data_IF_652647251147
#
_entry.id   IF_652647251147
#
_cell.length_a   1.000
_cell.length_b   1.000
_cell.length_c   1.000
_cell.angle_alpha   90.00
_cell.angle_beta   90.00
_cell.angle_gamma   90.00
#
_symmetry.space_group_name_H-M   'P 1'
#
loop_
_entity.id
_entity.type
_entity.pdbx_description
1 polymer ?
#
# COMPACT_ATOMS: atom_id res chain seq x y z
N UNK A 1 -17.11 33.63 -75.91
CA UNK A 1 -15.99 34.43 -76.83
C UNK A 1 -14.60 33.58 -76.61
N UNK A 2 -14.28 32.63 -77.27
CA UNK A 2 -13.31 31.97 -77.20
C UNK A 2 -11.75 32.69 -76.68
N UNK A 3 -11.02 32.80 -75.79
CA UNK A 3 -9.50 33.04 -76.34
C UNK A 3 -8.97 32.21 -75.09
N UNK A 4 -8.36 30.83 -75.28
CA UNK A 4 -7.70 30.34 -74.40
C UNK A 4 -6.05 31.02 -75.07
N UNK A 5 -5.47 30.41 -73.89
CA UNK A 5 -3.33 29.76 -73.93
C UNK A 5 -3.21 29.20 -72.79
N UNK A 6 -2.39 28.42 -73.09
CA UNK A 6 -1.94 27.31 -72.27
C UNK A 6 -0.24 27.60 -72.02
N UNK A 7 -0.06 27.01 -70.86
CA UNK A 7 1.56 26.52 -70.45
C UNK A 7 2.65 27.98 -69.96
N UNK A 8 2.86 27.35 -68.92
CA UNK A 8 4.60 27.59 -68.56
C UNK A 8 4.89 26.52 -67.82
N UNK A 9 5.25 25.53 -68.12
CA UNK A 9 6.01 24.34 -67.09
C UNK A 9 7.69 24.54 -66.66
N UNK A 10 7.68 25.05 -65.51
CA UNK A 10 9.28 25.18 -64.89
C UNK A 10 9.45 24.15 -64.03
N UNK A 11 9.76 23.08 -64.63
CA UNK A 11 10.83 21.90 -63.62
C UNK A 11 11.99 22.71 -62.57
N UNK A 12 11.41 22.39 -61.75
CA UNK A 12 12.60 22.56 -60.41
C UNK A 12 12.33 21.23 -59.18
N UNK A 13 13.49 20.52 -59.63
CA UNK A 13 14.41 19.54 -58.56
C UNK A 13 13.81 18.97 -57.90
N UNK A 14 13.34 17.90 -57.45
CA UNK A 14 12.41 17.14 -56.43
C UNK A 14 12.68 17.06 -54.99
N UNK A 15 11.92 17.32 -53.87
CA UNK A 15 11.36 16.86 -53.05
C UNK A 15 10.21 16.29 -52.46
N UNK A 16 10.72 14.92 -52.30
CA UNK A 16 9.40 13.94 -51.86
C UNK A 16 9.01 14.56 -50.59
N UNK A 17 8.33 15.47 -50.10
CA UNK A 17 7.69 15.36 -49.29
C UNK A 17 5.65 14.83 -49.21
N UNK A 18 5.21 14.48 -48.65
CA UNK A 18 3.57 13.89 -48.39
C UNK A 18 2.96 15.19 -48.81
N UNK A 19 2.18 14.63 -49.73
CA UNK A 19 0.63 14.82 -49.97
C UNK A 19 -0.17 14.81 -48.73
N UNK A 20 -0.29 15.46 -48.03
CA UNK A 20 -1.71 15.50 -46.41
C UNK A 20 -2.47 15.55 -48.07
N UNK A 21 -3.29 14.50 -48.02
CA UNK A 21 -4.56 14.36 -48.87
C UNK A 21 -5.68 15.11 -47.96
N UNK A 22 -5.32 16.34 -48.06
CA UNK A 22 -6.57 17.48 -47.43
C UNK A 22 -7.83 16.71 -48.14
N UNK A 23 -8.82 16.16 -47.64
CA UNK A 23 -10.19 15.82 -48.23
C UNK A 23 -11.13 17.28 -48.08
N UNK A 24 -10.76 17.81 -49.09
CA UNK A 24 -12.12 19.06 -48.84
C UNK A 24 -13.46 18.79 -49.91
N UNK A 25 -14.28 18.88 -49.06
CA UNK A 25 -15.38 18.99 -49.39
C UNK A 25 -16.21 20.33 -50.56
N UNK A 26 -15.97 19.68 -51.70
CA UNK A 26 -16.49 20.77 -53.00
C UNK A 26 -17.58 19.99 -53.28
N UNK A 27 -18.91 20.76 -52.91
CA UNK A 27 -20.27 21.27 -53.41
C UNK A 27 -20.37 21.84 -54.87
N UNK A 28 -21.66 21.73 -55.31
CA UNK A 28 -21.58 22.20 -56.14
C UNK A 28 -23.01 22.49 -56.51
N UNK A 29 -23.95 23.09 -55.12
CA UNK A 29 -24.84 24.02 -55.01
C UNK A 29 -24.61 25.06 -53.83
N UNK A 30 -25.30 26.09 -54.08
CA UNK A 30 -24.93 27.15 -52.96
C UNK A 30 -25.51 27.22 -51.81
N UNK A 31 -24.79 27.46 -50.80
CA UNK A 31 -25.05 27.19 -49.48
C UNK A 31 -24.89 25.36 -48.60
N UNK A 32 -24.21 24.54 -49.57
CA UNK A 32 -24.24 23.57 -49.09
C UNK A 32 -22.82 22.94 -48.00
N UNK A 33 -22.35 23.95 -47.33
CA UNK A 33 -21.44 23.76 -46.50
C UNK A 33 -21.85 23.47 -45.01
N UNK A 34 -22.30 22.47 -44.77
CA UNK A 34 -22.93 22.44 -43.52
C UNK A 34 -22.29 20.81 -43.03
N UNK A 35 -21.89 20.97 -41.11
CA UNK A 35 -21.05 20.42 -40.93
C UNK A 35 -21.41 18.75 -40.10
N UNK A 36 -22.69 18.65 -41.29
CA UNK A 36 -23.47 17.32 -41.25
C UNK A 36 -22.92 16.34 -42.11
N UNK A 37 -22.14 17.42 -43.07
CA UNK A 37 -21.64 16.63 -44.13
C UNK A 37 -19.40 16.33 -44.09
N UNK A 38 -19.71 16.63 -42.71
CA UNK A 38 -17.68 16.55 -42.71
C UNK A 38 -18.02 15.36 -41.05
N UNK A 39 -16.91 14.64 -40.89
CA UNK A 39 -16.57 13.53 -39.93
C UNK A 39 -16.29 15.01 -38.64
N UNK A 40 -16.98 13.90 -37.93
CA UNK A 40 -16.47 15.02 -36.09
C UNK A 40 -15.47 14.51 -35.64
N UNK A 41 -14.18 14.72 -35.33
CA UNK A 41 -13.25 14.56 -34.50
C UNK A 41 -13.60 14.10 -32.94
N UNK A 42 -13.14 13.00 -32.72
CA UNK A 42 -12.79 12.97 -30.97
C UNK A 42 -11.49 12.64 -30.28
N UNK A 43 -11.30 13.37 -29.33
CA UNK A 43 -10.18 12.66 -28.35
C UNK A 43 -9.61 11.42 -28.08
N UNK A 44 -8.53 10.87 -28.44
CA UNK A 44 -8.11 9.41 -27.85
C UNK A 44 -7.12 9.60 -26.96
N UNK A 45 -6.43 8.44 -26.12
CA UNK A 45 -5.84 8.35 -25.28
C UNK A 45 -4.61 9.04 -25.36
N UNK A 46 -4.16 8.81 -26.15
CA UNK A 46 -2.79 9.88 -27.06
C UNK A 46 -2.76 10.29 -27.28
N UNK A 47 -3.22 11.04 -26.99
CA UNK A 47 -3.28 12.90 -28.01
C UNK A 47 -4.13 12.49 -28.77
N UNK A 48 -4.02 11.32 -29.69
CA UNK A 48 -4.63 11.54 -31.21
C UNK A 48 -6.18 11.81 -31.30
N UNK A 49 -6.71 11.76 -32.77
CA UNK A 49 -7.66 12.19 -32.81
C UNK A 49 -8.30 10.75 -33.89
N UNK A 50 -9.61 10.42 -33.67
CA UNK A 50 -10.52 9.34 -34.12
C UNK A 50 -11.59 10.30 -34.95
N UNK A 51 -12.08 10.07 -36.05
CA UNK A 51 -12.77 10.37 -37.63
C UNK A 51 -14.09 9.71 -36.74
N UNK A 52 -15.21 10.87 -36.91
CA UNK A 52 -16.46 9.74 -36.51
C UNK A 52 -17.55 10.26 -37.31
N UNK A 53 -18.51 9.47 -37.54
CA UNK A 53 -19.99 10.46 -38.31
C UNK A 53 -20.60 11.65 -37.75
N UNK A 54 -21.14 12.46 -38.12
CA UNK A 54 -21.63 13.66 -37.54
C UNK A 54 -22.41 13.25 -36.05
N UNK A 55 -23.43 12.14 -36.08
CA UNK A 55 -24.47 11.64 -35.87
C UNK A 55 -23.68 10.80 -34.36
N UNK A 56 -22.48 10.31 -34.70
CA UNK A 56 -21.77 9.39 -34.02
C UNK A 56 -21.20 9.91 -32.58
N UNK A 57 -21.53 9.16 -31.27
CA UNK A 57 -21.02 9.90 -30.23
C UNK A 57 -19.36 10.13 -30.26
N UNK A 58 -18.77 11.06 -29.04
CA UNK A 58 -17.58 10.37 -28.52
C UNK A 58 -18.12 10.03 -27.13
N UNK A 59 -17.13 9.74 -26.84
CA UNK A 59 -16.58 9.13 -25.16
C UNK A 59 -15.69 9.15 -24.19
N UNK A 60 -15.99 9.70 -23.14
CA UNK A 60 -15.03 9.79 -22.06
C UNK A 60 -15.03 8.82 -20.63
N UNK A 61 -14.46 8.34 -20.26
CA UNK A 61 -15.26 7.54 -18.93
C UNK A 61 -13.49 7.04 -18.02
N UNK A 62 -14.30 7.02 -16.82
CA UNK A 62 -13.09 6.76 -15.79
C UNK A 62 -12.82 5.15 -16.11
N UNK A 63 -11.67 5.24 -15.68
CA UNK A 63 -10.62 3.43 -15.29
C UNK A 63 -11.08 3.54 -13.86
N UNK A 64 -11.05 1.79 -13.65
CA UNK A 64 -11.11 1.48 -12.65
C UNK A 64 -9.78 2.19 -11.04
N UNK A 65 -9.04 2.56 -11.59
CA UNK A 65 -8.01 3.74 -11.39
C UNK A 65 -7.84 5.03 -10.90
N UNK A 66 -9.57 5.30 -11.56
CA UNK A 66 -9.64 6.85 -11.49
C UNK A 66 -9.15 7.57 -12.62
N UNK A 67 -8.64 6.77 -13.39
CA UNK A 67 -7.80 7.45 -14.94
C UNK A 67 -8.65 8.00 -15.79
N UNK A 68 -8.32 8.31 -16.92
CA UNK A 68 -9.47 8.78 -18.00
C UNK A 68 -8.88 8.13 -19.03
N UNK A 69 -10.13 7.44 -19.91
CA UNK A 69 -10.06 7.15 -21.28
C UNK A 69 -10.95 7.57 -21.86
N UNK A 70 -10.69 7.86 -23.28
CA UNK A 70 -11.62 8.16 -24.51
C UNK A 70 -11.55 8.02 -25.78
N UNK A 71 -12.66 8.16 -26.47
CA UNK A 71 -12.81 7.61 -27.59
C UNK A 71 -14.03 7.78 -28.75
N UNK A 72 -13.60 7.12 -29.69
CA UNK A 72 -15.05 7.78 -30.97
C UNK A 72 -16.43 6.26 -30.45
N UNK A 73 -17.23 6.75 -30.34
CA UNK A 73 -18.42 5.70 -30.34
C UNK A 73 -19.31 5.84 -29.30
N UNK A 74 -19.89 5.05 -28.80
CA UNK A 74 -20.66 4.71 -27.54
C UNK A 74 -20.05 4.39 -26.28
N UNK A 75 -20.50 4.95 -25.17
CA UNK A 75 -19.81 4.22 -23.93
C UNK A 75 -20.05 2.91 -23.84
N UNK A 76 -18.32 2.84 -22.98
CA UNK A 76 -18.32 1.41 -23.18
C UNK A 76 -18.53 0.75 -22.06
N UNK A 77 -18.61 1.70 -20.82
CA UNK A 77 -18.80 1.51 -19.88
C UNK A 77 -19.82 2.30 -18.65
N UNK A 78 -19.98 2.07 -17.78
CA UNK A 78 -21.15 2.51 -16.44
C UNK A 78 -20.04 3.97 -16.28
N UNK A 79 -19.29 4.39 -15.91
CA UNK A 79 -18.65 4.99 -15.54
C UNK A 79 -18.22 6.41 -16.86
N UNK A 80 -18.79 6.36 -17.75
CA UNK A 80 -19.00 6.78 -19.00
C UNK A 80 -19.18 7.86 -19.14
N UNK A 81 -19.19 9.02 -20.08
CA UNK A 81 -20.32 10.02 -20.40
C UNK A 81 -20.40 10.51 -22.15
N UNK A 82 -21.29 10.26 -22.60
CA UNK A 82 -21.29 10.70 -24.56
C UNK A 82 -21.42 12.34 -24.24
N UNK A 83 -21.03 12.30 -25.91
CA UNK A 83 -21.21 13.95 -25.90
C UNK A 83 -20.92 13.86 -27.89
N UNK A 84 -21.47 14.83 -28.59
CA UNK A 84 -21.96 14.95 -29.98
C UNK A 84 -21.19 15.89 -30.81
N UNK A 85 -20.74 16.85 -29.64
CA UNK A 85 -19.59 17.86 -30.50
C UNK A 85 -18.33 17.86 -30.77
N UNK A 86 -17.76 18.28 -31.54
CA UNK A 86 -15.92 18.13 -32.01
C UNK A 86 -15.48 18.25 -30.83
N UNK A 87 -14.80 17.06 -30.47
CA UNK A 87 -13.52 16.77 -29.79
C UNK A 87 -13.83 17.45 -27.70
N UNK A 88 -15.65 17.20 -27.84
CA UNK A 88 -16.19 17.47 -26.58
C UNK A 88 -15.83 16.41 -25.55
N UNK A 89 -15.11 15.34 -26.03
CA UNK A 89 -14.63 14.38 -24.28
C UNK A 89 -13.52 14.50 -24.26
N UNK A 90 -12.98 15.71 -24.22
CA UNK A 90 -11.67 16.02 -23.60
C UNK A 90 -11.09 15.86 -22.16
N UNK A 91 -12.53 15.31 -21.11
CA UNK A 91 -11.89 14.46 -20.17
C UNK A 91 -12.25 15.54 -19.00
N UNK A 92 -12.31 16.92 -19.25
CA UNK A 92 -12.21 18.21 -18.08
C UNK A 92 -14.01 18.00 -17.66
N UNK A 93 -13.92 18.25 -16.56
CA UNK A 93 -15.42 17.87 -15.68
C UNK A 93 -15.88 16.41 -16.00
N UNK A 94 -15.34 15.45 -16.08
CA UNK A 94 -16.08 14.13 -15.80
C UNK A 94 -15.57 13.88 -14.59
N UNK A 95 -16.55 13.58 -13.96
CA UNK A 95 -17.07 13.37 -12.79
C UNK A 95 -16.08 11.95 -12.20
N UNK A 96 -16.23 11.86 -10.76
CA UNK A 96 -15.87 10.62 -10.34
C UNK A 96 -17.26 9.04 -9.94
N UNK A 97 -16.85 7.99 -9.43
CA UNK A 97 -18.24 7.44 -9.47
C UNK A 97 -17.85 6.13 -8.29
N UNK A 98 -18.56 6.76 -7.12
CA UNK A 98 -18.59 5.95 -5.97
C UNK A 98 -19.90 4.78 -5.84
N UNK A 99 -20.03 3.80 -5.37
CA UNK A 99 -21.12 2.89 -4.83
C UNK A 99 -22.21 4.05 -4.53
N UNK A 100 -23.53 3.74 -4.59
CA UNK A 100 -24.98 4.30 -3.87
C UNK A 100 -25.84 2.85 -3.64
N UNK A 101 -26.79 3.41 -2.68
CA UNK A 101 -27.93 2.63 -2.74
C UNK A 101 -28.77 3.46 -3.38
N UNK A 102 -29.07 4.33 -3.19
CA UNK A 102 -29.92 5.45 -4.35
C UNK A 102 -29.47 5.76 -5.40
N UNK A 103 -28.24 5.37 -5.76
CA UNK A 103 -27.99 6.18 -7.39
C UNK A 103 -28.57 5.01 -8.30
N UNK A 104 -28.44 5.78 -9.63
CA UNK A 104 -28.38 5.25 -10.92
C UNK A 104 -28.01 3.51 -10.87
N UNK A 105 -28.32 2.53 -10.91
CA UNK A 105 -27.43 1.43 -11.07
C UNK A 105 -26.94 1.39 -9.84
N UNK A 106 -26.84 1.51 -8.97
CA UNK A 106 -26.10 1.35 -7.92
C UNK A 106 -24.93 1.81 -7.71
N UNK A 107 -24.49 3.07 -8.50
CA UNK A 107 -23.53 4.13 -8.17
C UNK A 107 -24.20 5.63 -8.44
N UNK A 108 -23.39 6.63 -7.57
CA UNK A 108 -23.66 8.24 -7.84
C UNK A 108 -22.54 8.66 -8.73
N UNK A 109 -22.89 9.88 -9.04
CA UNK A 109 -22.12 10.68 -9.92
C UNK A 109 -20.90 11.67 -8.16
N UNK A 110 -19.53 11.98 -8.52
CA UNK A 110 -19.18 12.24 -7.41
C UNK A 110 -18.24 13.84 -8.17
N UNK A 111 -17.94 14.77 -7.46
CA UNK A 111 -16.96 15.71 -7.80
C UNK A 111 -15.59 15.71 -7.49
N UNK A 112 -15.65 14.80 -6.35
CA UNK A 112 -13.80 14.27 -5.81
C UNK A 112 -14.16 12.91 -5.92
N UNK A 113 -13.00 12.63 -5.89
CA UNK A 113 -12.56 10.67 -5.67
C UNK A 113 -13.04 10.30 -5.00
N UNK A 114 -13.18 10.81 -3.54
CA UNK A 114 -13.34 9.99 -2.42
C UNK A 114 -15.08 9.57 -2.23
N UNK A 115 -14.59 8.12 -1.48
CA UNK A 115 -16.14 7.60 -1.76
C UNK A 115 -15.87 6.79 -0.07
N UNK A 116 -17.06 6.87 0.44
CA UNK A 116 -17.45 6.50 1.58
C UNK A 116 -18.25 4.88 1.57
N UNK A 117 -18.26 3.97 2.74
CA UNK A 117 -19.15 3.50 2.98
C UNK A 117 -19.29 3.08 4.66
N UNK A 118 -20.55 3.25 4.55
CA UNK A 118 -20.85 3.44 5.96
C UNK A 118 -22.04 2.14 6.72
N UNK A 119 -21.31 1.44 7.86
CA UNK A 119 -22.51 0.77 8.82
C UNK A 119 -23.82 1.59 9.38
N UNK A 120 -24.55 1.13 9.10
CA UNK A 120 -26.20 1.79 9.30
C UNK A 120 -26.44 0.43 10.46
N UNK A 121 -26.37 -0.52 10.85
CA UNK A 121 -26.10 -1.38 11.94
C UNK A 121 -25.68 -2.56 11.46
N UNK A 122 -24.73 -2.71 12.06
CA UNK A 122 -23.55 -3.96 12.44
C UNK A 122 -24.59 -5.39 12.55
N UNK A 123 -25.54 -5.23 12.84
CA UNK A 123 -26.40 -6.20 12.91
C UNK A 123 -26.78 -6.90 12.16
N UNK A 124 -27.52 -6.51 10.90
CA UNK A 124 -28.25 -6.14 9.92
C UNK A 124 -26.99 -6.46 8.39
N UNK A 125 -25.74 -6.10 8.34
CA UNK A 125 -24.66 -6.09 6.93
C UNK A 125 -25.67 -5.21 6.28
N UNK A 126 -26.03 -3.99 6.75
CA UNK A 126 -26.56 -2.77 6.15
C UNK A 126 -25.30 -1.82 6.09
N UNK A 127 -25.40 -1.21 4.79
CA UNK A 127 -24.61 0.02 4.55
C UNK A 127 -24.95 1.19 3.93
N UNK A 128 -24.37 2.29 4.19
CA UNK A 128 -24.99 3.27 3.35
C UNK A 128 -23.72 3.61 2.35
N UNK A 129 -23.82 3.88 1.16
CA UNK A 129 -23.00 4.30 0.61
C UNK A 129 -22.98 5.64 -0.17
N UNK A 130 -21.96 7.07 -0.25
CA UNK A 130 -21.71 7.51 -1.07
C UNK A 130 -20.51 8.76 -1.57
N UNK A 131 -20.62 9.62 -2.15
CA UNK A 131 -19.25 10.39 -2.45
C UNK A 131 -19.28 10.79 -1.14
N UNK A 132 -17.65 11.76 -1.15
CA UNK A 132 -17.06 11.93 -0.06
C UNK A 132 -16.19 11.55 1.57
N UNK A 133 -15.78 12.10 2.37
CA UNK A 133 -14.52 11.68 3.59
C UNK A 133 -15.87 10.95 4.66
N UNK A 134 -15.70 10.45 5.41
CA UNK A 134 -15.86 9.90 6.75
C UNK A 134 -15.82 11.13 7.29
N UNK A 135 -16.80 11.77 8.24
CA UNK A 135 -16.50 12.51 9.25
C UNK A 135 -15.69 11.92 10.24
N UNK A 136 -15.23 12.88 11.33
CA UNK A 136 -14.06 12.23 12.88
C UNK A 136 -15.20 11.65 13.50
N UNK A 137 -16.46 11.36 13.35
CA UNK A 137 -17.35 11.29 14.27
C UNK A 137 -17.83 9.95 13.92
N UNK A 138 -17.62 9.83 12.62
CA UNK A 138 -18.27 8.42 12.16
C UNK A 138 -17.42 6.98 12.42
N UNK A 139 -17.93 6.32 13.48
CA UNK A 139 -16.99 5.38 13.84
C UNK A 139 -17.23 4.59 12.95
N UNK A 140 -18.21 4.14 12.44
CA UNK A 140 -18.46 2.88 11.29
C UNK A 140 -18.50 3.05 9.93
N UNK A 141 -17.43 3.81 9.49
CA UNK A 141 -17.32 4.34 8.74
C UNK A 141 -15.94 3.95 7.84
N UNK A 142 -15.84 3.91 6.32
CA UNK A 142 -14.44 3.66 5.82
C UNK A 142 -14.84 4.58 4.22
N UNK A 143 -13.38 4.86 4.25
CA UNK A 143 -13.10 6.07 2.75
C UNK A 143 -12.33 5.35 1.76
N UNK A 144 -12.43 5.41 0.68
CA UNK A 144 -11.31 5.43 -0.59
C UNK A 144 -11.11 6.44 -1.54
N UNK A 145 -10.43 6.40 -2.21
CA UNK A 145 -10.15 7.18 -3.42
C UNK A 145 -9.38 7.01 -4.72
N UNK A 146 -8.49 5.60 -4.35
CA UNK A 146 -7.69 5.03 -5.43
C UNK A 146 -8.22 4.21 -6.37
N UNK A 147 -9.66 4.41 -6.46
CA UNK A 147 -10.46 3.58 -7.95
C UNK A 147 -11.79 3.94 -7.74
N UNK A 148 -12.31 3.90 -8.76
CA UNK A 148 -13.98 4.03 -8.93
C UNK A 148 -14.87 2.57 -8.04
N UNK A 149 -15.60 3.30 -8.14
CA UNK A 149 -16.95 2.51 -7.36
C UNK A 149 -16.13 1.46 -5.74
N UNK A 150 -15.01 1.99 -5.35
CA UNK A 150 -13.93 1.47 -4.68
C UNK A 150 -14.73 1.39 -3.30
N UNK A 151 -16.07 1.57 -2.35
CA UNK A 151 -16.62 2.03 -1.63
C UNK A 151 -17.44 -0.29 -1.40
N UNK A 152 -16.33 -0.97 -1.34
CA UNK A 152 -17.57 -1.99 -1.69
C UNK A 152 -17.63 -2.26 -0.35
N UNK A 153 -18.51 -3.50 0.32
CA UNK A 153 -18.28 -4.06 1.64
C UNK A 153 -17.03 -5.41 1.68
N UNK A 154 -16.89 -5.32 0.43
CA UNK A 154 -15.87 -5.77 1.21
C UNK A 154 -14.20 -5.31 1.55
N UNK A 155 -14.24 -3.87 0.78
CA UNK A 155 -13.28 -2.95 1.45
C UNK A 155 -13.57 -2.54 2.60
N UNK A 156 -15.21 -2.27 3.19
CA UNK A 156 -15.45 -1.93 4.44
C UNK A 156 -14.64 -3.33 6.00
N UNK A 157 -15.33 -4.19 5.50
CA UNK A 157 -14.94 -5.46 5.82
C UNK A 157 -13.35 -5.43 6.77
N UNK A 158 -12.47 -5.25 5.07
CA UNK A 158 -11.32 -5.05 5.06
C UNK A 158 -10.07 -3.62 5.77
N UNK A 159 -10.80 -2.93 6.03
CA UNK A 159 -10.52 -1.70 7.15
C UNK A 159 -10.65 -1.33 8.36
N UNK A 160 -11.97 -2.68 9.06
CA UNK A 160 -12.37 -2.31 10.79
C UNK A 160 -11.71 -3.32 11.23
N UNK A 161 -11.04 -4.73 11.16
CA UNK A 161 -10.65 -4.98 12.63
C UNK A 161 -8.70 -4.91 12.52
N UNK A 162 -8.31 -4.71 13.78
CA UNK A 162 -7.30 -4.62 14.28
C UNK A 162 -7.24 -6.36 15.32
N UNK A 163 -5.40 -5.85 15.44
CA UNK A 163 -5.10 -7.36 16.58
C UNK A 163 -5.33 -6.00 17.51
N UNK A 164 -5.97 -6.78 18.90
CA UNK A 164 -6.06 -6.48 20.02
C UNK A 164 -5.08 -7.25 20.91
N UNK A 165 -3.62 -6.07 21.64
CA UNK A 165 -3.34 -7.06 22.56
C UNK A 165 -2.55 -5.93 23.69
N UNK A 166 -3.49 -5.99 24.89
CA UNK A 166 -3.09 -4.95 25.63
C UNK A 166 -2.78 -5.96 27.28
N UNK A 167 -1.49 -6.06 26.94
CA UNK A 167 -0.75 -7.12 28.30
C UNK A 167 0.55 -6.47 28.05
N UNK A 168 0.60 -5.96 29.63
CA UNK A 168 1.61 -5.97 30.48
C UNK A 168 2.30 -7.31 30.48
N UNK A 169 3.42 -7.78 29.46
CA UNK A 169 4.31 -9.08 29.63
C UNK A 169 4.22 -10.16 29.68
N UNK A 170 3.35 -10.69 28.96
CA UNK A 170 3.21 -12.56 29.20
C UNK A 170 1.95 -12.40 28.11
N UNK A 171 2.25 -13.83 27.45
CA UNK A 171 2.29 -13.94 25.86
C UNK A 171 0.75 -14.40 25.72
N UNK A 172 0.47 -13.77 24.11
CA UNK A 172 -0.13 -14.19 23.27
C UNK A 172 -1.16 -14.66 23.40
N UNK A 173 -2.31 -13.83 23.41
CA UNK A 173 -3.82 -14.03 22.84
C UNK A 173 -4.28 -12.88 22.42
N UNK A 174 -3.81 -12.41 20.98
CA UNK A 174 -4.22 -11.12 20.07
C UNK A 174 -5.86 -11.62 20.13
N UNK A 175 -6.87 -10.75 20.95
CA UNK A 175 -8.03 -11.10 20.44
C UNK A 175 -8.08 -10.32 19.59
N UNK A 176 -9.43 -10.34 18.40
CA UNK A 176 -9.35 -9.90 17.83
C UNK A 176 -11.21 -8.57 17.76
N UNK A 177 -10.23 -7.28 17.25
CA UNK A 177 -10.98 -6.30 18.29
C UNK A 177 -11.76 -5.50 16.60
N UNK A 178 -13.07 -5.33 16.70
CA UNK A 178 -13.58 -4.46 15.95
C UNK A 178 -13.28 -2.83 16.29
N UNK A 179 -12.31 -2.42 14.91
CA UNK A 179 -12.12 -1.17 15.09
C UNK A 179 -12.57 -0.29 14.33
N UNK A 180 -13.54 0.94 15.34
CA UNK A 180 -13.80 1.93 14.29
C UNK A 180 -12.52 3.19 13.34
N UNK A 181 -11.23 2.73 13.86
CA UNK A 181 -10.33 3.93 13.20
C UNK A 181 -9.02 3.09 13.24
N UNK A 182 -7.94 3.27 12.50
CA UNK A 182 -6.80 2.87 12.20
C UNK A 182 -5.88 2.47 13.44
N UNK A 183 -5.25 1.46 13.33
CA UNK A 183 -4.39 0.21 14.26
C UNK A 183 -3.20 0.63 14.24
N UNK A 184 -3.15 0.32 15.82
CA UNK A 184 -0.99 0.74 15.94
C UNK A 184 -0.87 -0.79 16.86
N UNK A 185 0.50 -0.54 16.54
CA UNK A 185 1.28 -1.46 17.70
C UNK A 185 2.48 -0.41 17.78
N UNK A 186 2.57 -0.70 19.13
CA UNK A 186 3.91 0.02 20.01
C UNK A 186 4.68 -0.80 20.73
N UNK A 187 5.97 -0.37 20.54
CA UNK A 187 6.96 -1.64 21.44
C UNK A 187 7.52 -0.55 22.41
N UNK A 188 7.21 -0.47 23.77
CA UNK A 188 7.56 0.44 24.69
C UNK A 188 8.55 0.03 25.14
N UNK A 189 9.65 0.75 25.81
CA UNK A 189 11.36 0.78 26.22
C UNK A 189 11.48 -0.31 27.18
N UNK A 190 10.30 -0.93 28.15
CA UNK A 190 10.63 -2.20 28.63
C UNK A 190 10.36 -3.26 27.47
N UNK A 191 10.54 -3.23 26.44
CA UNK A 191 10.39 -4.01 25.50
C UNK A 191 8.71 -5.18 25.22
N UNK A 192 7.88 -4.36 25.97
CA UNK A 192 6.38 -5.00 26.10
C UNK A 192 6.03 -4.02 24.63
N UNK A 193 4.71 -5.03 24.12
CA UNK A 193 4.35 -4.79 23.26
C UNK A 193 2.86 -4.44 23.09
N UNK A 194 2.21 -3.10 23.19
CA UNK A 194 0.97 -3.30 22.76
C UNK A 194 0.23 -2.93 21.11
N UNK A 195 -1.18 -3.44 21.09
CA UNK A 195 -2.02 -3.56 19.38
C UNK A 195 -3.37 -3.20 20.06
N UNK A 196 -3.72 -2.29 19.31
CA UNK A 196 -5.63 -1.96 19.30
C UNK A 196 -5.65 -0.88 18.28
N UNK A 197 -6.98 -0.42 18.58
CA UNK A 197 -7.64 0.52 17.41
C UNK A 197 -7.40 1.85 18.39
N UNK A 198 -7.59 2.57 17.64
CA UNK A 198 -8.10 4.10 17.77
C UNK A 198 -6.64 4.88 18.36
N UNK A 199 -5.01 5.14 18.01
CA UNK A 199 -4.15 6.11 18.77
C UNK A 199 -3.48 6.86 17.70
N UNK A 200 -2.92 8.05 17.89
CA UNK A 200 -2.11 8.55 17.95
C UNK A 200 -1.00 8.36 18.21
N UNK A 201 0.55 7.96 17.32
CA UNK A 201 1.73 7.78 17.88
C UNK A 201 2.79 9.18 18.54
N UNK A 202 1.56 10.21 18.43
CA UNK A 202 1.64 11.29 19.04
C UNK A 202 2.12 11.62 20.74
N UNK A 203 1.45 10.64 21.29
CA UNK A 203 1.89 10.04 23.01
C UNK A 203 2.52 9.34 23.42
N UNK A 204 3.23 8.71 22.28
CA UNK A 204 4.41 7.95 22.66
C UNK A 204 5.30 8.63 21.98
N UNK A 205 5.87 10.11 22.23
CA UNK A 205 6.71 11.09 21.96
C UNK A 205 7.82 10.51 22.97
N UNK A 206 9.42 10.21 22.28
CA UNK A 206 10.45 9.81 22.61
C UNK A 206 11.24 9.31 22.24
N UNK A 207 12.49 8.98 22.07
CA UNK A 207 13.45 7.77 21.47
C UNK A 207 13.48 6.86 22.57
N UNK A 208 12.59 6.45 23.15
CA UNK A 208 12.23 4.81 24.25
C UNK A 208 11.24 4.39 23.07
N UNK A 209 10.41 4.54 22.86
CA UNK A 209 9.42 4.04 21.88
C UNK A 209 9.44 3.82 20.63
N UNK A 210 8.95 2.35 19.89
CA UNK A 210 8.51 2.87 18.91
C UNK A 210 7.26 2.03 18.11
N UNK A 211 6.93 3.18 17.19
CA UNK A 211 5.04 2.98 17.06
C UNK A 211 4.81 3.22 15.47
N UNK A 212 3.88 2.20 15.51
CA UNK A 212 3.17 2.36 13.82
C UNK A 212 1.85 1.92 13.94
N UNK A 213 1.28 3.47 12.77
CA UNK A 213 0.14 3.30 12.53
C UNK A 213 -0.22 2.95 11.24
N UNK A 214 -1.02 1.62 10.79
CA UNK A 214 -2.00 1.39 9.60
C UNK A 214 -3.35 1.54 9.22
N UNK A 215 -3.46 1.11 8.12
CA UNK A 215 -4.95 1.35 8.11
C UNK A 215 -5.91 0.18 7.46
N UNK A 216 -5.15 -0.91 7.17
CA UNK A 216 -5.65 -2.19 7.19
C UNK A 216 -5.71 -3.48 7.43
N UNK A 217 -6.94 -4.06 6.98
CA UNK A 217 -7.18 -5.21 8.73
C UNK A 217 -6.28 -6.00 8.85
N UNK A 218 -5.89 -5.90 10.04
CA UNK A 218 -5.29 -6.80 11.13
C UNK A 218 -3.31 -6.47 10.26
N UNK A 219 -3.25 -5.08 10.33
CA UNK A 219 -1.89 -4.66 10.07
C UNK A 219 -1.39 -4.34 11.13
N UNK A 220 -1.32 -4.45 12.18
CA UNK A 220 -0.59 -3.82 13.73
C UNK A 220 -0.20 -4.86 13.62
N UNK A 221 0.62 -6.29 12.67
CA UNK A 221 1.11 -6.82 13.13
C UNK A 221 2.89 -6.60 13.77
N UNK A 222 3.15 -7.71 15.17
CA UNK A 222 4.64 -6.96 15.84
C UNK A 222 5.49 -6.87 15.37
N UNK A 223 6.05 -6.92 14.15
CA UNK A 223 7.23 -7.05 13.37
C UNK A 223 7.26 -5.43 12.48
N UNK A 224 6.07 -5.07 12.64
CA UNK A 224 6.62 -3.76 12.19
C UNK A 224 7.16 -2.37 13.25
N UNK A 225 7.10 -2.70 14.47
CA UNK A 225 8.17 -2.13 15.19
C UNK A 225 9.37 -3.09 15.25
N UNK A 226 10.65 -2.30 15.75
CA UNK A 226 12.05 -2.81 15.79
C UNK A 226 11.60 -3.89 17.02
N UNK A 227 12.51 -4.78 17.11
CA UNK A 227 12.77 -5.65 18.27
C UNK A 227 13.95 -5.11 18.88
N UNK A 228 13.22 -5.04 20.13
CA UNK A 228 14.91 -4.81 21.23
C UNK A 228 15.47 -5.81 21.69
N UNK A 229 16.93 -5.67 21.58
CA UNK A 229 18.04 -6.47 22.49
C UNK A 229 18.64 -5.89 23.53
N UNK A 230 18.97 -6.48 24.68
CA UNK A 230 19.70 -5.84 25.62
C UNK A 230 21.36 -5.84 25.00
N UNK A 231 21.82 -4.28 24.89
CA UNK A 231 23.50 -4.61 25.04
C UNK A 231 23.70 -3.96 26.61
N UNK A 232 25.47 -3.57 26.07
CA UNK A 232 26.24 -3.89 27.40
C UNK A 232 25.41 -2.28 27.88
N UNK A 233 25.96 -2.53 29.47
CA UNK A 233 25.78 -1.26 30.22
C UNK A 233 24.40 -0.46 30.14
N UNK A 234 23.09 -1.50 29.80
CA UNK A 234 21.82 -1.03 30.08
C UNK A 234 21.51 -0.20 28.33
N UNK A 235 22.16 -0.52 27.45
CA UNK A 235 22.03 0.00 26.37
C UNK A 235 21.17 -1.07 25.78
N UNK A 236 20.07 -0.36 24.42
CA UNK A 236 19.30 -1.12 23.91
C UNK A 236 19.69 -1.20 22.01
N UNK A 237 20.05 -2.58 21.18
CA UNK A 237 20.12 -2.13 20.31
C UNK A 237 18.76 -2.30 19.65
N UNK A 238 18.60 -2.02 18.73
CA UNK A 238 16.89 -2.22 17.85
C UNK A 238 17.19 -2.94 16.38
N UNK A 239 16.48 -4.45 15.92
CA UNK A 239 16.71 -4.99 14.67
C UNK A 239 15.13 -5.49 14.39
N UNK A 240 15.64 -6.16 13.44
CA UNK A 240 14.55 -6.91 12.63
C UNK A 240 13.98 -8.12 13.55
N UNK A 241 12.27 -8.10 13.08
CA UNK A 241 11.90 -9.11 13.74
C UNK A 241 12.66 -11.00 13.82
N UNK A 242 12.97 -11.20 12.96
CA UNK A 242 13.45 -12.47 12.47
C UNK A 242 15.09 -12.20 13.19
N UNK A 243 16.06 -11.07 13.53
CA UNK A 243 17.36 -11.02 13.82
C UNK A 243 17.21 -11.57 15.28
N UNK A 244 18.16 -12.50 16.04
CA UNK A 244 17.90 -12.41 17.00
C UNK A 244 18.74 -12.05 17.89
N UNK A 245 18.49 -11.97 19.12
CA UNK A 245 19.63 -11.14 20.39
C UNK A 245 20.27 -12.07 21.05
N UNK A 246 21.73 -11.76 21.53
CA UNK A 246 22.32 -12.93 21.72
C UNK A 246 22.89 -12.49 23.07
N UNK A 247 23.93 -13.12 24.05
CA UNK A 247 24.60 -13.11 24.97
C UNK A 247 25.74 -14.04 24.34
N UNK A 248 27.15 -12.95 24.76
CA UNK A 248 28.16 -14.24 24.67
C UNK A 248 28.90 -13.64 25.92
N UNK A 249 30.07 -14.72 26.28
CA UNK A 249 31.00 -14.34 27.36
C UNK A 249 32.21 -14.48 26.48
N UNK A 250 32.38 -13.23 27.18
CA UNK A 250 34.64 -13.04 26.77
C UNK A 250 35.32 -14.18 27.56
N UNK A 251 36.38 -13.77 26.63
CA UNK A 251 37.48 -14.58 27.65
C UNK A 251 37.83 -14.44 28.93
N UNK A 252 37.24 -13.47 29.70
CA UNK A 252 37.41 -12.98 31.25
C UNK A 252 35.80 -13.24 31.94
N UNK A 253 34.72 -13.62 31.14
CA UNK A 253 33.65 -13.95 31.24
C UNK A 253 32.58 -12.59 31.76
N UNK A 254 33.21 -11.61 31.40
CA UNK A 254 32.62 -10.66 30.76
C UNK A 254 31.71 -10.79 30.06
N UNK A 255 30.16 -10.39 30.38
CA UNK A 255 28.98 -10.24 29.24
C UNK A 255 28.98 -9.29 27.90
N UNK A 256 29.25 -9.78 26.80
CA UNK A 256 28.25 -9.25 25.58
C UNK A 256 27.71 -9.34 25.47
N UNK A 257 26.54 -8.33 25.36
CA UNK A 257 24.87 -8.50 24.48
C UNK A 257 24.62 -7.56 23.44
N UNK A 258 23.59 -8.31 22.59
CA UNK A 258 23.58 -7.58 21.68
C UNK A 258 22.37 -8.26 20.73
N UNK A 259 22.73 -7.49 19.20
CA UNK A 259 21.37 -8.17 18.22
C UNK A 259 22.43 -8.61 17.45
N UNK A 260 21.28 -9.72 16.52
CA UNK A 260 22.38 -10.53 15.77
C UNK A 260 22.74 -11.77 16.35
N UNK A 261 23.14 -13.05 15.43
CA UNK A 261 23.22 -14.46 15.74
C UNK A 261 24.96 -14.23 16.99
N UNK A 262 24.70 -15.79 17.22
CA UNK A 262 26.38 -15.44 18.16
C UNK A 262 27.14 -16.02 16.71
N UNK A 263 28.41 -15.23 17.13
CA UNK A 263 29.63 -16.08 16.09
C UNK A 263 30.76 -16.82 17.16
N UNK A 264 30.24 -16.35 18.42
CA UNK A 264 31.46 -17.73 19.31
C UNK A 264 30.73 -18.83 19.80
N UNK A 265 31.89 -19.60 20.38
CA UNK A 265 31.34 -20.98 20.73
C UNK A 265 30.67 -20.83 22.15
N UNK A 266 30.85 -19.74 22.90
CA UNK A 266 30.47 -19.33 24.54
C UNK A 266 29.45 -18.53 24.44
N UNK A 267 28.28 -18.73 23.15
CA UNK A 267 27.06 -18.07 22.85
C UNK A 267 25.71 -18.22 23.03
N UNK A 268 24.71 -17.67 23.33
CA UNK A 268 23.20 -18.25 22.95
C UNK A 268 22.48 -16.11 22.83
N UNK A 269 21.99 -17.69 21.50
CA UNK A 269 20.37 -16.96 21.03
C UNK A 269 19.26 -16.87 21.29
N UNK A 270 18.69 -15.82 20.66
CA UNK A 270 16.87 -15.90 21.02
C UNK A 270 16.36 -15.35 20.48
N UNK A 271 15.08 -15.72 20.29
CA UNK A 271 14.44 -14.66 19.34
C UNK A 271 13.43 -13.71 19.97
N UNK A 272 12.71 -13.86 21.10
CA UNK A 272 11.82 -12.77 21.48
C UNK A 272 12.68 -11.30 21.74
N UNK A 273 11.81 -10.44 22.07
CA UNK A 273 12.70 -9.07 22.55
C UNK A 273 12.96 -9.42 24.31
N UNK A 274 14.66 -8.72 24.22
CA UNK A 274 15.22 -8.86 25.28
C UNK A 274 15.33 -10.17 25.96
N UNK A 275 14.94 -11.19 25.52
CA UNK A 275 15.29 -12.17 25.88
C UNK A 275 16.28 -12.73 26.11
N UNK A 276 17.45 -11.96 25.71
CA UNK A 276 19.10 -12.24 26.83
C UNK A 276 19.19 -11.48 27.58
N UNK A 277 18.26 -11.34 28.70
CA UNK A 277 18.62 -10.98 30.08
C UNK A 277 19.18 -12.32 30.53
N UNK A 278 20.42 -13.42 30.64
CA UNK A 278 20.67 -14.26 31.04
C UNK A 278 22.20 -13.89 32.11
N UNK A 279 21.88 -14.21 33.62
CA UNK A 279 22.69 -13.70 34.41
C UNK A 279 23.13 -15.02 35.01
N UNK A 280 22.82 -15.95 34.70
CA UNK A 280 23.50 -17.29 35.24
C UNK A 280 23.89 -18.23 34.19
N UNK A 281 24.16 -17.37 33.18
CA UNK A 281 25.01 -18.93 32.16
C UNK A 281 26.46 -18.29 31.82
N UNK A 282 26.97 -19.07 32.29
CA UNK A 282 28.59 -19.54 31.67
C UNK A 282 29.15 -20.42 31.09
N UNK A 283 30.48 -20.11 30.64
CA UNK A 283 30.98 -21.34 29.66
C UNK A 283 32.42 -22.08 30.14
N UNK A 284 32.54 -23.14 30.43
CA UNK A 284 33.57 -23.75 30.75
C UNK A 284 34.64 -24.70 29.59
N UNK A 285 35.80 -24.74 29.45
CA UNK A 285 36.52 -25.84 28.49
C UNK A 285 35.91 -27.36 28.78
N UNK A 286 35.43 -27.98 27.52
CA UNK A 286 34.71 -29.88 27.82
C UNK A 286 35.37 -30.43 26.68
N UNK A 287 35.64 -31.08 27.00
CA UNK A 287 36.37 -32.45 25.92
C UNK A 287 34.98 -33.02 24.76
N UNK A 288 34.11 -33.06 26.23
CA UNK A 288 32.46 -33.10 25.45
C UNK A 288 31.62 -32.04 25.40
N UNK A 289 32.03 -31.06 25.27
CA UNK A 289 31.41 -29.92 25.20
C UNK A 289 31.27 -30.02 22.90
N UNK A 290 30.10 -28.76 23.14
CA UNK A 290 29.81 -28.36 21.74
C UNK A 290 31.17 -27.83 21.08
N UNK A 291 31.46 -27.58 19.93
CA UNK A 291 33.27 -27.38 19.85
C UNK A 291 34.24 -26.70 20.99
N UNK A 292 34.26 -27.59 21.93
CA UNK A 292 35.16 -27.48 22.77
C UNK A 292 34.31 -26.75 24.09
N UNK A 293 33.06 -26.69 24.14
CA UNK A 293 32.67 -25.75 25.33
C UNK A 293 31.48 -26.10 26.19
N UNK A 294 31.17 -26.23 26.98
CA UNK A 294 30.27 -26.89 27.79
C UNK A 294 29.27 -25.74 28.19
N UNK A 295 27.85 -25.17 28.11
CA UNK A 295 27.40 -24.40 29.28
C UNK A 295 27.49 -24.92 30.66
N UNK A 296 27.15 -23.42 31.50
CA UNK A 296 27.72 -24.39 32.67
C UNK A 296 26.37 -23.31 33.66
N UNK A 297 25.89 -23.27 35.14
CA UNK A 297 24.99 -22.71 36.00
C UNK A 297 25.76 -21.96 36.70
N UNK A 298 27.47 -22.47 36.95
CA UNK A 298 28.32 -22.30 37.90
C UNK A 298 29.19 -21.28 37.23
N UNK A 299 30.01 -19.69 37.82
CA UNK A 299 31.08 -19.48 37.37
C UNK A 299 32.36 -19.96 37.01
N UNK A 300 32.14 -20.90 37.87
CA UNK A 300 33.48 -21.95 38.71
C UNK A 300 33.66 -23.36 37.53
N UNK A 301 34.79 -23.16 36.65
CA UNK A 301 35.48 -24.41 35.83
C UNK A 301 36.59 -24.83 36.77
N UNK A 302 36.49 -25.97 36.53
CA UNK A 302 37.41 -27.49 37.24
C UNK A 302 37.79 -28.53 36.17
N UNK A 303 39.27 -28.29 35.90
CA UNK A 303 39.94 -29.64 35.81
C UNK A 303 40.06 -30.78 36.51
N UNK A 304 39.67 -31.89 36.60
CA UNK A 304 39.93 -33.11 37.10
C UNK A 304 40.90 -33.86 36.31
N UNK A 305 42.09 -34.03 37.23
CA UNK A 305 43.19 -34.89 36.79
C UNK A 305 42.51 -35.99 37.13
N UNK A 306 42.18 -37.15 36.45
CA UNK A 306 42.00 -38.27 37.16
C UNK A 306 43.55 -39.11 36.72
N UNK A 307 44.13 -39.15 38.47
CA UNK A 307 45.08 -40.51 38.01
C UNK A 307 44.82 -41.67 37.60
N UNK A 308 44.88 -42.28 36.67
CA UNK A 308 45.17 -44.04 36.28
C UNK A 308 45.56 -44.53 37.47
N UNK A 309 44.10 -45.02 38.87
CA UNK A 309 45.11 -45.63 39.64
C UNK A 309 44.51 -47.33 38.73
N UNK A 310 45.47 -48.17 39.04
CA UNK A 310 46.12 -49.44 38.73
C UNK A 310 44.39 -50.27 39.31
N UNK A 311 43.67 -50.94 39.09
CA UNK A 311 42.78 -51.70 39.57
C UNK A 311 44.35 -52.29 40.33
N UNK A 312 44.16 -52.69 41.20
CA UNK A 312 44.79 -54.09 42.10
C UNK A 312 42.96 -54.69 42.75
#
# INVERSE_FOLDING_TARGET
>A
MWVGETTQLSKVVGIVKERILKIVYACKENYCNEEKNVYKHCWENNGKICKNKYLEECFTERTKTNGVNRGCGKCPSKTCETCNKNRCNDGQGLKYYCKSKKGEKGMIKCDKPECYIKALDESKNEFDFGCGNCEESDLNCAQCSNGTLCNTEMFFKNVIYCWQNISSGREENSLKTECEDRCFVVRYYSGSVAQGCGFSCRRFTGSKHDCKICNTKYCNVLSLVPKHCLGNNGTICKTSFETPCFVERMKNNTENKGCGKCNSTSCRDCQASRCNNWNNTYYCKSVEGINGVKECNMKDCYILKMNKGTIE
#
